data_IF_864465542359
#
_entry.id   IF_864465542359
#
_cell.length_a   1.000
_cell.length_b   1.000
_cell.length_c   1.000
_cell.angle_alpha   90.00
_cell.angle_beta   90.00
_cell.angle_gamma   90.00
#
_symmetry.space_group_name_H-M   'P 1'
#
loop_
_entity.id
_entity.type
_entity.pdbx_description
1 polymer ?
#
# COMPACT_ATOMS: atom_id res chain seq x y z
N UNK A 1 25.20 -16.46 -11.78
CA UNK A 1 23.39 -15.79 -11.34
C UNK A 1 22.19 -16.48 -11.52
N UNK A 2 21.79 -17.43 -12.10
CA UNK A 2 20.92 -18.39 -12.03
C UNK A 2 21.09 -19.26 -11.13
N UNK A 3 22.36 -19.55 -10.80
CA UNK A 3 22.54 -20.56 -9.51
C UNK A 3 22.36 -20.00 -8.18
N UNK A 4 22.27 -18.89 -8.26
CA UNK A 4 21.88 -17.95 -6.36
C UNK A 4 20.33 -18.20 -6.25
N UNK A 5 19.70 -17.90 -7.95
CA UNK A 5 18.30 -17.96 -8.18
C UNK A 5 17.54 -19.34 -7.61
N UNK A 6 18.26 -20.24 -7.72
CA UNK A 6 18.03 -21.51 -8.01
C UNK A 6 18.08 -22.24 -6.29
N UNK A 7 18.76 -21.29 -5.56
CA UNK A 7 18.81 -21.58 -3.88
C UNK A 7 17.73 -21.22 -3.24
N UNK A 8 16.98 -20.19 -4.07
CA UNK A 8 15.96 -19.57 -3.22
C UNK A 8 14.88 -20.74 -2.88
N UNK A 9 14.89 -21.62 -4.21
CA UNK A 9 13.38 -22.22 -4.49
C UNK A 9 13.40 -23.70 -3.98
N UNK A 10 14.62 -24.04 -2.36
CA UNK A 10 14.77 -24.82 -1.47
C UNK A 10 14.34 -24.50 0.27
N UNK A 11 13.95 -22.92 0.29
CA UNK A 11 13.32 -22.13 1.49
C UNK A 11 12.45 -22.09 1.67
N UNK A 12 12.07 -22.21 2.71
CA UNK A 12 10.72 -21.97 3.38
C UNK A 12 10.83 -20.96 4.00
N UNK A 13 9.64 -19.94 4.09
CA UNK A 13 10.23 -19.13 4.56
C UNK A 13 8.14 -18.63 4.88
N UNK A 14 8.46 -18.23 7.01
CA UNK A 14 6.94 -18.18 7.78
C UNK A 14 6.75 -16.67 7.65
N UNK A 15 6.03 -15.96 7.70
CA UNK A 15 5.79 -14.71 8.18
C UNK A 15 4.64 -14.77 8.95
N UNK A 16 4.86 -13.53 10.67
CA UNK A 16 3.89 -13.61 11.59
C UNK A 16 4.18 -12.26 11.85
N UNK A 17 2.32 -11.82 11.53
CA UNK A 17 2.38 -10.18 11.66
C UNK A 17 0.86 -9.70 11.23
N UNK A 18 0.42 -8.78 11.22
CA UNK A 18 -0.60 -8.33 11.16
C UNK A 18 -0.88 -8.15 9.38
N UNK A 19 -1.65 -7.73 9.17
CA UNK A 19 -2.07 -8.10 7.21
C UNK A 19 -3.21 -6.67 7.41
N UNK A 20 -2.79 -5.39 6.31
CA UNK A 20 -3.48 -4.77 6.09
C UNK A 20 -3.46 -4.48 5.08
N UNK A 21 -4.82 -3.36 4.61
CA UNK A 21 -4.64 -2.55 3.19
C UNK A 21 -4.04 -1.28 3.07
N UNK A 22 -2.87 -1.05 2.13
CA UNK A 22 -3.01 0.37 1.82
C UNK A 22 -3.62 0.82 0.66
N UNK A 23 -4.81 1.55 1.52
CA UNK A 23 -5.31 2.78 0.49
C UNK A 23 -5.13 4.03 -0.08
N UNK A 24 -4.54 3.85 -0.95
CA UNK A 24 -4.34 5.53 -2.23
C UNK A 24 -5.30 5.70 -2.50
N UNK A 25 -5.78 7.22 -2.12
CA UNK A 25 -6.69 7.88 -2.65
C UNK A 25 -6.32 9.15 -4.02
N UNK A 26 -6.22 9.86 -5.11
CA UNK A 26 -6.09 10.54 -5.88
C UNK A 26 -7.26 11.17 -6.25
N UNK A 27 -6.58 12.55 -6.02
CA UNK A 27 -7.74 13.70 -6.14
C UNK A 27 -7.52 14.79 -6.10
N UNK A 28 -8.04 16.13 -7.11
CA UNK A 28 -7.91 17.50 -6.99
C UNK A 28 -8.70 18.33 -5.86
N UNK A 29 -7.35 19.25 -5.60
CA UNK A 29 -7.80 20.23 -4.36
C UNK A 29 -8.24 21.40 -5.08
N UNK A 30 -8.94 21.91 -4.96
CA UNK A 30 -9.60 23.10 -5.72
C UNK A 30 -10.44 24.40 -4.87
N UNK A 31 -10.46 23.51 -3.71
CA UNK A 31 -10.86 25.27 -1.98
C UNK A 31 -10.34 24.22 -0.61
N UNK A 32 -10.47 25.39 -0.03
CA UNK A 32 -10.48 25.27 1.54
C UNK A 32 -11.96 25.01 2.56
N UNK A 33 -11.81 24.04 2.83
CA UNK A 33 -13.23 23.81 4.02
C UNK A 33 -13.54 25.00 5.00
N UNK A 34 -14.98 25.15 4.96
CA UNK A 34 -15.27 26.50 5.60
C UNK A 34 -15.53 26.17 6.76
N UNK A 35 -15.83 24.88 6.86
CA UNK A 35 -15.98 24.34 8.65
C UNK A 35 -14.49 24.65 9.38
N UNK A 36 -13.35 24.56 8.87
CA UNK A 36 -11.88 24.49 9.18
C UNK A 36 -10.68 24.87 8.10
N UNK A 37 -9.58 25.48 8.73
CA UNK A 37 -9.04 26.03 7.67
C UNK A 37 -7.37 24.69 6.77
N UNK A 38 -8.14 24.17 6.67
CA UNK A 38 -8.23 22.23 5.65
C UNK A 38 -8.51 22.29 4.50
N UNK A 39 -7.72 21.30 3.75
CA UNK A 39 -7.91 21.26 1.80
C UNK A 39 -9.02 20.60 1.93
N UNK A 40 -10.24 20.49 1.11
CA UNK A 40 -11.70 19.54 0.08
C UNK A 40 -10.52 18.84 -0.42
N UNK A 41 -10.07 17.61 -0.46
CA UNK A 41 -9.79 16.65 -1.96
C UNK A 41 -11.32 16.43 -2.35
N UNK A 42 -11.05 16.25 -3.72
CA UNK A 42 -12.54 16.08 -4.77
C UNK A 42 -11.64 14.30 -4.93
N UNK A 43 -12.20 13.48 -4.40
CA UNK A 43 -11.76 12.10 -4.78
C UNK A 43 -12.32 11.64 -6.50
N UNK A 44 -11.06 11.44 -6.99
CA UNK A 44 -11.19 11.02 -8.59
C UNK A 44 -10.64 9.24 -8.94
N UNK A 45 -9.86 9.01 -8.15
CA UNK A 45 -9.56 7.47 -8.01
C UNK A 45 -8.80 7.03 -7.05
N UNK A 46 -9.35 5.65 -6.53
CA UNK A 46 -8.85 4.68 -5.33
C UNK A 46 -7.90 3.56 -5.90
N UNK A 47 -7.05 3.10 -5.57
CA UNK A 47 -6.05 2.25 -5.36
C UNK A 47 -6.05 1.45 -4.13
N UNK A 48 -6.01 -0.49 -4.32
CA UNK A 48 -5.48 -0.66 -2.88
C UNK A 48 -4.37 -1.59 -2.86
N UNK A 49 -3.24 -2.05 -2.37
CA UNK A 49 -2.45 -2.88 -2.38
C UNK A 49 -2.64 -3.40 -0.96
N UNK A 50 -1.67 -5.01 -1.32
CA UNK A 50 -1.71 -5.32 0.18
C UNK A 50 -0.57 -4.79 0.95
N UNK A 51 -0.84 -4.60 2.25
CA UNK A 51 -0.06 -4.19 3.33
C UNK A 51 0.51 -4.74 4.72
N UNK A 52 1.40 -4.29 5.21
CA UNK A 52 2.01 -5.21 6.70
C UNK A 52 2.59 -6.76 6.31
N UNK A 53 2.21 -7.60 6.81
CA UNK A 53 2.70 -8.76 6.39
C UNK A 53 2.53 -9.50 5.30
N UNK A 54 1.38 -9.03 4.57
CA UNK A 54 0.62 -9.42 3.23
C UNK A 54 1.73 -9.29 2.06
N UNK A 55 2.24 -8.20 2.49
CA UNK A 55 3.33 -6.72 1.28
C UNK A 55 4.91 -7.87 1.24
N UNK A 56 4.74 -8.48 2.63
CA UNK A 56 5.90 -9.42 2.70
C UNK A 56 6.07 -10.57 2.15
N UNK A 57 5.04 -11.22 2.13
CA UNK A 57 4.61 -12.54 1.82
C UNK A 57 4.84 -13.13 0.68
#
# INVERSE_FOLDING_TARGET
MESIFNKFNKKNVLIIGDVMVDAYLFGTVDRISPEAPVPVVSVTGRNSRMGGAANVA
#
